data_IF_772636574924
#
_entry.id   IF_772636574924
#
_cell.length_a   1.000
_cell.length_b   1.000
_cell.length_c   1.000
_cell.angle_alpha   90.00
_cell.angle_beta   90.00
_cell.angle_gamma   90.00
#
_symmetry.space_group_name_H-M   'P 1'
#
loop_
_entity.id
_entity.type
_entity.pdbx_description
1 polymer ?
#
# COMPACT_ATOMS: atom_id res chain seq x y z
N UNK A 1 33.91 3.76 24.58
CA UNK A 1 34.53 3.09 23.73
C UNK A 1 33.34 1.98 23.82
N UNK A 2 31.85 2.09 22.85
CA UNK A 2 31.33 0.85 22.82
C UNK A 2 31.90 0.55 20.94
N UNK A 3 33.05 0.77 20.27
CA UNK A 3 33.52 0.34 18.97
C UNK A 3 34.08 -1.01 18.39
N UNK A 4 34.45 -1.32 20.35
CA UNK A 4 35.47 -2.84 20.24
C UNK A 4 34.34 -3.97 20.64
N UNK A 5 33.19 -4.26 20.58
CA UNK A 5 32.40 -4.97 20.74
C UNK A 5 30.83 -4.71 20.13
N UNK A 6 30.44 -5.16 19.06
CA UNK A 6 29.87 -4.65 18.48
C UNK A 6 28.38 -5.43 19.10
N UNK A 7 27.41 -4.63 19.54
CA UNK A 7 26.40 -5.83 20.01
C UNK A 7 25.50 -6.19 18.66
N UNK A 8 25.07 -6.97 18.41
CA UNK A 8 23.87 -7.24 17.81
C UNK A 8 23.09 -6.01 17.31
N UNK A 9 22.47 -5.87 16.52
CA UNK A 9 21.26 -5.21 16.18
C UNK A 9 20.09 -5.11 17.11
N UNK A 10 19.82 -6.31 17.75
CA UNK A 10 18.51 -6.21 18.45
C UNK A 10 18.97 -5.68 19.98
N UNK A 11 20.05 -6.34 20.40
CA UNK A 11 20.91 -6.18 21.39
C UNK A 11 20.56 -4.32 21.80
N UNK A 12 21.43 -4.46 21.02
CA UNK A 12 21.67 -2.87 20.72
C UNK A 12 20.51 -1.70 20.70
N UNK A 13 19.44 -2.45 19.90
CA UNK A 13 18.08 -2.32 20.31
C UNK A 13 17.30 -1.80 21.47
N UNK A 14 17.68 -3.18 22.33
CA UNK A 14 16.90 -2.94 23.61
C UNK A 14 17.79 -1.81 24.48
N UNK A 15 19.12 -1.69 24.20
CA UNK A 15 19.53 -0.70 25.03
C UNK A 15 19.57 0.70 24.95
N UNK A 16 19.38 1.10 23.94
CA UNK A 16 18.98 2.28 22.97
C UNK A 16 17.12 2.55 23.54
N UNK A 17 16.33 1.45 23.50
CA UNK A 17 14.93 1.42 24.38
C UNK A 17 14.76 2.19 25.73
N UNK A 18 15.86 1.05 26.16
CA UNK A 18 16.28 1.64 27.77
C UNK A 18 16.55 2.92 28.22
N UNK A 19 17.62 3.23 27.28
CA UNK A 19 17.99 4.31 27.78
C UNK A 19 17.21 5.37 27.65
N UNK A 20 16.44 5.37 26.69
CA UNK A 20 14.86 6.44 25.64
C UNK A 20 14.18 6.42 27.19
N UNK A 21 13.67 5.43 27.59
CA UNK A 21 12.69 5.08 29.12
C UNK A 21 13.15 6.43 29.98
N UNK A 22 14.74 5.68 30.24
CA UNK A 22 15.05 6.82 31.49
C UNK A 22 15.16 8.18 30.75
N UNK A 23 15.50 8.49 29.78
CA UNK A 23 15.50 9.87 29.12
C UNK A 23 14.12 10.84 29.36
N UNK A 24 13.04 9.39 29.35
CA UNK A 24 11.38 10.49 29.02
C UNK A 24 11.62 10.74 30.58
N UNK A 25 12.14 10.44 31.67
CA UNK A 25 11.92 10.34 33.11
C UNK A 25 12.39 11.97 33.35
N UNK A 26 12.58 12.43 32.20
CA UNK A 26 13.85 13.69 32.64
C UNK A 26 12.60 15.08 32.83
N UNK A 27 12.05 15.95 33.77
CA UNK A 27 11.78 16.69 33.94
C UNK A 27 12.69 18.51 33.31
N UNK A 28 13.97 18.16 32.80
CA UNK A 28 14.23 19.15 32.41
C UNK A 28 14.93 18.90 30.64
N UNK A 29 13.80 19.54 29.73
CA UNK A 29 13.85 19.44 28.72
C UNK A 29 15.00 19.53 27.63
N UNK A 30 16.16 20.74 28.30
CA UNK A 30 17.35 21.07 27.93
C UNK A 30 18.31 20.02 27.92
N UNK A 31 18.20 19.74 29.59
CA UNK A 31 19.27 18.23 29.69
C UNK A 31 18.94 16.87 28.75
N UNK A 32 17.51 16.73 28.49
CA UNK A 32 16.88 15.65 27.61
C UNK A 32 17.28 15.65 26.60
N UNK A 33 17.24 17.14 26.03
CA UNK A 33 17.94 17.44 24.16
C UNK A 33 19.09 17.36 24.07
N UNK A 34 20.21 17.97 25.07
CA UNK A 34 21.91 17.64 25.17
C UNK A 34 21.88 15.95 25.12
N UNK A 35 21.22 15.62 26.03
CA UNK A 35 21.49 13.82 26.37
C UNK A 35 21.19 12.54 25.02
N UNK A 36 19.61 13.36 23.98
CA UNK A 36 19.48 12.80 23.26
C UNK A 36 20.70 13.68 21.85
N UNK A 37 21.04 14.52 22.03
CA UNK A 37 22.15 14.75 20.65
C UNK A 37 23.00 14.11 21.44
N UNK A 38 23.79 13.57 22.03
CA UNK A 38 24.84 13.22 22.54
C UNK A 38 24.76 11.79 22.54
N UNK A 39 23.20 11.18 22.09
CA UNK A 39 23.66 9.90 22.06
C UNK A 39 23.34 9.69 20.82
N UNK A 40 22.86 10.35 19.86
CA UNK A 40 22.71 10.34 18.26
C UNK A 40 24.31 11.33 17.55
N UNK A 41 25.08 11.51 18.76
CA UNK A 41 25.93 11.74 18.18
C UNK A 41 26.90 11.27 16.68
N UNK A 42 27.52 9.99 17.50
CA UNK A 42 28.07 9.22 16.35
C UNK A 42 27.31 8.99 15.18
N UNK A 43 25.69 9.02 15.37
CA UNK A 43 25.39 8.32 14.70
C UNK A 43 25.26 9.40 13.18
N UNK A 44 24.88 10.48 13.84
CA UNK A 44 25.28 11.89 12.73
C UNK A 44 26.65 12.00 12.38
N UNK A 45 27.76 11.67 12.97
CA UNK A 45 29.06 11.63 12.19
C UNK A 45 29.11 10.36 11.63
N UNK A 46 28.80 9.66 11.53
CA UNK A 46 28.85 8.34 10.75
C UNK A 46 28.26 8.30 9.61
N UNK A 47 27.02 9.37 9.32
CA UNK A 47 26.56 9.63 8.25
C UNK A 47 27.15 10.76 7.22
N UNK A 48 27.24 11.79 7.77
CA UNK A 48 28.49 13.11 7.68
C UNK A 48 29.44 12.13 6.68
N UNK A 49 30.09 11.57 7.58
CA UNK A 49 31.35 10.53 6.99
C UNK A 49 31.09 10.15 5.45
N UNK A 50 29.58 9.27 5.08
CA UNK A 50 29.58 8.76 4.57
C UNK A 50 29.73 9.85 3.53
N UNK A 51 28.47 10.79 3.27
CA UNK A 51 28.21 11.31 2.68
C UNK A 51 29.03 12.93 1.86
N UNK A 52 30.38 12.88 2.89
CA UNK A 52 31.23 13.90 2.39
C UNK A 52 31.74 13.94 1.11
N UNK A 53 31.47 14.84 0.34
CA UNK A 53 31.65 14.75 -1.03
C UNK A 53 32.98 14.60 -1.72
N UNK A 54 34.28 15.08 -0.56
CA UNK A 54 35.97 14.85 -1.04
C UNK A 54 35.94 13.36 -0.67
N UNK A 55 35.15 12.62 -0.28
CA UNK A 55 35.46 11.57 0.24
C UNK A 55 34.56 10.39 -0.88
N UNK A 56 33.74 10.44 -1.42
CA UNK A 56 33.15 9.44 -2.55
C UNK A 56 33.97 8.92 -3.24
N UNK A 57 34.86 9.75 -4.13
CA UNK A 57 36.03 9.11 -4.72
C UNK A 57 37.10 8.23 -4.15
N UNK A 58 37.29 8.55 -2.97
CA UNK A 58 38.84 8.39 -1.95
C UNK A 58 37.84 6.45 -1.38
N UNK A 59 36.56 6.36 -0.96
CA UNK A 59 35.94 5.17 -0.49
C UNK A 59 36.01 4.36 -1.21
N UNK A 60 35.49 4.67 -2.85
CA UNK A 60 35.61 3.79 -3.89
C UNK A 60 37.31 2.97 -3.97
N UNK A 61 38.08 3.88 -3.73
CA UNK A 61 39.00 2.98 -4.10
C UNK A 61 39.95 2.38 -2.31
N UNK A 62 39.10 2.48 -1.07
CA UNK A 62 39.88 1.20 -0.06
C UNK A 62 38.04 0.31 0.31
N UNK A 63 37.64 -0.41 -0.33
CA UNK A 63 36.26 -0.78 -0.23
C UNK A 63 36.07 -1.61 1.07
N UNK A 64 37.16 -2.06 2.02
CA UNK A 64 36.84 -1.90 3.67
C UNK A 64 36.69 -1.23 4.67
N UNK A 65 37.13 0.48 4.27
CA UNK A 65 36.99 1.22 4.77
C UNK A 65 35.54 1.85 4.35
N UNK A 66 35.31 1.78 3.14
CA UNK A 66 33.96 1.99 2.64
C UNK A 66 32.49 1.25 3.22
N UNK A 67 32.91 -0.06 3.56
CA UNK A 67 32.13 -1.03 4.02
C UNK A 67 31.67 -1.03 5.76
N UNK A 68 33.07 -0.54 6.17
CA UNK A 68 32.87 0.16 7.59
C UNK A 68 31.72 1.37 7.79
N UNK A 69 31.89 2.07 6.79
CA UNK A 69 31.24 3.59 6.91
C UNK A 69 29.89 3.44 6.95
N UNK A 70 29.52 2.13 5.62
CA UNK A 70 28.08 1.99 5.28
C UNK A 70 27.14 0.91 6.70
N UNK A 71 28.22 0.38 7.62
CA UNK A 71 27.42 -0.24 8.34
C UNK A 71 27.79 0.61 9.75
N UNK A 72 28.38 1.06 9.88
CA UNK A 72 28.23 2.43 10.48
C UNK A 72 26.56 3.43 10.56
N UNK A 73 26.47 3.87 9.29
CA UNK A 73 25.48 4.54 9.33
C UNK A 73 24.51 4.09 9.24
N UNK A 74 24.23 2.67 8.89
CA UNK A 74 23.04 1.83 8.49
C UNK A 74 22.38 1.45 10.17
N UNK A 75 23.59 1.07 11.15
CA UNK A 75 22.97 1.09 12.03
C UNK A 75 23.12 2.89 13.05
N UNK A 76 23.71 3.52 12.72
CA UNK A 76 23.17 4.94 13.10
C UNK A 76 21.76 5.74 12.68
N UNK A 77 21.22 4.93 11.76
CA UNK A 77 19.99 4.98 11.23
C UNK A 77 18.70 4.21 11.71
N UNK A 78 19.51 2.95 12.10
CA UNK A 78 18.33 2.21 13.36
C UNK A 78 17.95 2.80 14.33
N UNK A 79 19.28 3.55 15.29
CA UNK A 79 19.12 3.80 16.65
C UNK A 79 18.40 5.22 16.59
N UNK A 80 18.48 5.96 15.32
CA UNK A 80 17.57 7.15 15.43
C UNK A 80 16.08 6.75 14.95
N UNK A 81 16.07 5.78 14.40
CA UNK A 81 14.37 5.70 13.90
C UNK A 81 14.04 4.98 15.61
N UNK A 82 14.72 3.94 16.14
CA UNK A 82 14.41 3.64 17.84
C UNK A 82 14.20 4.83 18.99
N UNK A 83 15.03 6.16 18.69
CA UNK A 83 14.82 7.19 19.24
C UNK A 83 13.05 8.29 18.63
N UNK A 84 12.88 8.12 17.56
CA UNK A 84 11.59 8.55 17.54
C UNK A 84 10.63 7.51 17.47
N UNK A 85 10.77 6.03 17.75
CA UNK A 85 9.48 5.51 18.25
C UNK A 85 9.29 5.63 19.54
N UNK A 86 10.43 6.12 20.40
CA UNK A 86 9.97 6.47 21.65
C UNK A 86 9.41 7.47 22.05
N UNK A 87 9.30 8.58 21.63
CA UNK A 87 9.27 10.12 21.29
C UNK A 87 7.29 9.86 21.03
N UNK A 88 7.30 8.82 20.06
CA UNK A 88 5.52 9.02 20.20
C UNK A 88 4.75 8.69 21.28
N UNK A 89 5.38 7.98 22.27
CA UNK A 89 4.49 7.73 23.56
C UNK A 89 4.52 8.54 24.25
N UNK A 90 5.04 9.83 24.55
CA UNK A 90 5.35 11.46 25.27
C UNK A 90 4.19 11.83 24.42
N UNK A 91 3.85 12.43 23.27
CA UNK A 91 3.03 13.46 23.05
C UNK A 91 1.61 13.30 23.38
N UNK A 92 1.08 12.41 23.91
CA UNK A 92 -0.73 12.29 24.18
C UNK A 92 -0.45 13.67 25.29
N UNK A 93 0.05 14.37 25.83
CA UNK A 93 0.06 15.72 27.14
C UNK A 93 0.94 17.24 26.28
N UNK A 94 -0.37 17.51 25.30
CA UNK A 94 0.18 18.47 24.61
C UNK A 94 0.87 19.83 25.45
N UNK A 95 1.66 20.36 24.61
CA UNK A 95 2.17 21.99 24.64
C UNK A 95 2.89 21.94 23.11
N UNK A 96 2.36 22.91 22.52
CA UNK A 96 2.67 23.31 20.95
C UNK A 96 4.52 23.32 20.77
N UNK A 97 5.11 24.14 21.57
CA UNK A 97 6.35 24.93 20.79
C UNK A 97 7.63 24.76 21.33
N UNK A 98 8.06 23.82 22.39
CA UNK A 98 9.15 23.41 22.39
C UNK A 98 9.42 22.27 22.43
N UNK A 99 9.30 21.19 21.54
CA UNK A 99 9.36 19.60 21.33
C UNK A 99 10.63 19.04 21.08
N UNK A 100 10.75 18.26 21.65
CA UNK A 100 12.27 17.57 21.93
C UNK A 100 12.71 17.01 20.17
N UNK A 101 11.23 16.62 19.83
CA UNK A 101 11.12 15.93 18.61
C UNK A 101 11.26 17.23 17.47
N UNK A 102 10.96 18.12 17.20
CA UNK A 102 11.55 19.45 16.23
C UNK A 102 12.90 19.65 16.38
N UNK A 103 13.46 19.33 17.26
CA UNK A 103 14.71 19.99 17.07
C UNK A 103 15.49 18.58 16.70
N UNK A 104 15.13 17.54 16.75
CA UNK A 104 15.57 16.30 16.42
C UNK A 104 15.52 16.00 14.66
N UNK A 105 14.21 16.48 14.20
CA UNK A 105 14.07 16.67 12.83
C UNK A 105 14.92 17.96 12.22
N UNK A 106 14.95 18.97 12.86
CA UNK A 106 15.93 19.66 12.01
C UNK A 106 17.66 19.47 12.13
N UNK A 107 17.84 18.19 12.31
CA UNK A 107 18.91 18.09 12.59
C UNK A 107 18.93 16.24 11.29
N UNK A 108 18.09 15.51 12.14
CA UNK A 108 17.80 14.39 11.16
C UNK A 108 17.47 14.42 10.05
N UNK A 109 16.55 15.59 9.34
CA UNK A 109 15.90 15.54 7.77
C UNK A 109 17.03 16.40 6.83
N UNK A 110 17.89 17.26 7.03
CA UNK A 110 19.06 17.77 6.26
C UNK A 110 20.20 16.57 6.15
N UNK A 111 20.21 15.94 7.22
CA UNK A 111 21.34 14.73 6.88
C UNK A 111 20.94 13.68 5.82
N UNK A 112 19.46 13.07 6.27
CA UNK A 112 19.16 12.01 5.43
C UNK A 112 18.69 12.89 3.99
N UNK A 113 18.26 13.57 3.39
CA UNK A 113 17.93 14.14 2.57
C UNK A 113 19.16 14.24 1.61
N UNK A 114 20.69 14.61 2.40
CA UNK A 114 21.82 14.37 1.58
C UNK A 114 21.96 13.26 1.58
N UNK A 115 21.96 12.04 2.15
CA UNK A 115 21.91 10.69 2.02
C UNK A 115 21.39 10.52 0.83
N UNK A 116 19.87 10.49 0.63
CA UNK A 116 18.84 10.45 -0.23
C UNK A 116 19.18 10.85 -1.50
N UNK A 117 20.25 11.85 -2.19
CA UNK A 117 21.06 12.16 -3.09
C UNK A 117 22.11 11.74 -3.23
N UNK A 118 22.53 10.81 -2.67
CA UNK A 118 23.63 10.18 -2.35
C UNK A 118 24.05 8.92 -3.18
N UNK A 119 24.71 8.54 -3.63
CA UNK A 119 25.34 7.28 -4.79
C UNK A 119 25.04 5.67 -4.03
N UNK A 120 25.50 6.28 -2.70
CA UNK A 120 25.65 5.20 -1.39
C UNK A 120 23.90 4.82 -1.73
N UNK A 121 22.67 5.23 -2.06
CA UNK A 121 21.44 4.81 -2.04
C UNK A 121 20.99 3.47 -3.10
N UNK A 122 22.20 2.81 -4.11
CA UNK A 122 22.05 1.89 -4.60
C UNK A 122 22.12 0.32 -3.60
N UNK A 123 22.79 1.04 -2.22
CA UNK A 123 22.80 -0.16 -1.12
C UNK A 123 21.35 -0.34 -0.46
N UNK A 124 20.83 -1.26 -0.95
CA UNK A 124 19.53 -1.79 -0.46
C UNK A 124 19.12 -2.02 1.18
N UNK A 125 20.56 -2.32 2.11
CA UNK A 125 20.42 -2.20 3.22
C UNK A 125 20.45 -0.97 3.80
N UNK A 126 21.21 0.32 3.28
CA UNK A 126 21.53 1.39 3.99
C UNK A 126 19.98 1.82 3.37
N UNK A 127 19.55 1.92 2.30
CA UNK A 127 18.56 2.37 1.60
C UNK A 127 17.20 2.18 2.71
N UNK A 128 17.26 0.91 3.40
CA UNK A 128 16.20 0.08 4.06
C UNK A 128 16.55 0.80 5.19
N UNK A 129 17.28 0.82 6.08
CA UNK A 129 17.44 1.61 7.37
C UNK A 129 17.31 3.11 7.23
N UNK A 130 17.60 3.80 6.01
CA UNK A 130 16.71 5.42 6.20
C UNK A 130 15.28 4.90 6.09
N UNK A 131 14.73 4.63 5.12
CA UNK A 131 13.24 4.57 4.94
C UNK A 131 12.85 4.38 6.03
N UNK A 132 13.39 3.29 6.72
CA UNK A 132 12.92 2.95 8.26
C UNK A 132 12.82 3.94 9.00
N UNK A 133 14.25 4.50 9.23
CA UNK A 133 14.10 5.77 10.38
C UNK A 133 13.12 6.69 9.98
N UNK A 134 12.96 7.17 8.88
CA UNK A 134 12.11 8.10 8.65
C UNK A 134 10.42 7.22 8.45
N UNK A 135 10.31 6.36 8.25
CA UNK A 135 9.31 6.09 8.48
C UNK A 135 8.57 6.23 10.36
N UNK A 136 9.51 5.65 11.21
CA UNK A 136 9.74 6.35 12.02
C UNK A 136 9.55 7.85 12.94
N UNK A 137 10.00 8.53 12.22
CA UNK A 137 10.10 9.89 12.33
C UNK A 137 8.86 10.82 11.87
N UNK A 138 7.93 10.07 10.59
CA UNK A 138 6.71 10.58 10.54
C UNK A 138 5.72 10.02 11.42
N UNK A 139 5.50 9.12 11.98
CA UNK A 139 4.34 8.16 12.77
C UNK A 139 5.26 9.11 14.50
N UNK A 140 6.12 9.63 14.99
CA UNK A 140 6.39 9.58 15.83
C UNK A 140 5.62 11.67 15.81
N UNK A 141 6.28 12.30 15.05
CA UNK A 141 6.55 14.02 14.54
C UNK A 141 4.77 14.59 14.63
N UNK A 142 3.89 13.63 13.79
CA UNK A 142 2.69 14.00 13.42
C UNK A 142 2.55 15.74 13.04
N UNK A 143 2.10 16.09 13.29
CA UNK A 143 1.95 17.54 13.03
C UNK A 143 3.21 18.22 13.09
N UNK A 144 4.19 18.43 13.42
CA UNK A 144 5.65 18.82 13.47
C UNK A 144 6.53 18.09 12.20
N UNK A 145 5.95 16.76 11.89
CA UNK A 145 6.48 17.12 10.19
C UNK A 145 5.56 17.81 8.78
N UNK A 146 4.29 18.24 8.98
CA UNK A 146 3.34 19.26 7.83
C UNK A 146 4.76 19.62 6.98
N UNK A 147 5.58 20.54 7.16
CA UNK A 147 6.54 20.88 6.48
C UNK A 147 8.10 20.73 5.35
N UNK A 148 7.64 19.22 5.93
CA UNK A 148 8.85 18.44 5.33
C UNK A 148 8.27 17.38 4.51
N UNK A 149 7.06 17.30 4.56
CA UNK A 149 6.30 16.38 3.53
C UNK A 149 6.85 16.73 2.08
N UNK A 150 6.47 18.04 1.41
CA UNK A 150 6.68 17.78 -0.21
C UNK A 150 7.96 17.48 -0.19
N UNK A 151 9.70 17.91 0.20
CA UNK A 151 10.77 17.39 0.51
C UNK A 151 10.95 15.97 0.25
N UNK A 152 10.12 15.14 1.45
CA UNK A 152 10.15 13.98 1.59
C UNK A 152 9.91 13.10 0.48
N UNK A 153 8.54 13.07 0.09
CA UNK A 153 7.80 12.54 -0.77
C UNK A 153 8.51 12.95 -2.63
N UNK A 154 9.03 13.76 -2.57
CA UNK A 154 9.46 14.43 -3.78
C UNK A 154 10.70 13.26 -3.40
N UNK A 155 11.74 12.97 -2.94
CA UNK A 155 12.76 12.39 -2.18
C UNK A 155 12.75 10.93 -2.20
N UNK A 156 11.57 10.34 -2.11
CA UNK A 156 11.47 8.74 -2.14
C UNK A 156 10.97 8.87 -3.64
N UNK A 157 9.75 9.38 -3.86
CA UNK A 157 9.42 9.12 -5.25
C UNK A 157 10.67 9.48 -6.84
N UNK A 158 11.36 10.51 -6.57
CA UNK A 158 12.64 10.37 -7.11
C UNK A 158 13.08 8.94 -7.21
N UNK A 159 14.03 9.14 -5.31
CA UNK A 159 15.01 8.00 -5.52
C UNK A 159 14.34 6.79 -5.79
N UNK A 160 12.76 6.32 -6.13
CA UNK A 160 12.41 5.18 -6.37
C UNK A 160 12.59 4.57 -8.09
N UNK A 161 12.05 6.06 -8.51
CA UNK A 161 12.26 6.13 -10.04
C UNK A 161 14.52 5.52 -10.45
N UNK A 162 14.59 5.54 -9.69
CA UNK A 162 16.16 5.59 -9.79
C UNK A 162 16.51 4.08 -9.51
N UNK A 163 15.87 3.68 -8.05
CA UNK A 163 16.24 2.15 -7.27
C UNK A 163 14.86 1.52 -7.41
N UNK A 164 14.43 1.11 -8.88
CA UNK A 164 13.28 0.52 -8.49
C UNK A 164 13.00 -0.68 -7.55
N UNK A 165 14.10 -1.49 -7.15
CA UNK A 165 14.56 -2.89 -6.75
C UNK A 165 13.94 -2.13 -5.75
N UNK A 166 13.83 -1.36 -4.46
CA UNK A 166 14.29 -0.65 -3.38
C UNK A 166 12.81 -0.20 -3.24
N UNK A 167 12.06 -1.82 -2.97
CA UNK A 167 10.32 -1.58 -2.35
C UNK A 167 10.24 -0.62 -1.02
N UNK A 168 11.36 -0.43 -0.14
CA UNK A 168 11.04 0.65 0.81
C UNK A 168 10.74 1.93 0.97
N UNK A 169 11.11 2.49 -0.11
CA UNK A 169 10.58 3.82 -0.77
C UNK A 169 9.05 3.60 -0.72
N UNK A 170 8.28 3.22 -1.33
CA UNK A 170 6.74 2.88 -1.77
C UNK A 170 6.66 2.55 -0.20
N UNK A 171 6.77 1.57 0.72
CA UNK A 171 6.76 1.31 2.04
C UNK A 171 6.61 2.62 3.06
N UNK A 172 7.38 3.32 2.81
CA UNK A 172 7.76 4.81 3.57
C UNK A 172 6.37 5.71 3.66
N UNK A 173 6.10 5.88 1.89
CA UNK A 173 5.36 6.68 1.58
C UNK A 173 3.56 6.19 1.96
N UNK A 174 3.69 4.62 2.10
CA UNK A 174 2.70 4.42 2.82
C UNK A 174 2.29 4.75 3.53
N UNK A 175 3.59 5.34 5.20
CA UNK A 175 3.03 5.35 6.20
C UNK A 175 3.36 7.25 5.99
N UNK A 176 3.51 8.02 4.97
CA UNK A 176 3.21 9.31 5.03
C UNK A 176 1.89 9.11 4.13
N UNK A 177 1.08 8.67 4.11
CA UNK A 177 -0.51 9.06 3.62
C UNK A 177 -1.14 8.18 4.64
N UNK A 178 -0.58 7.40 5.36
CA UNK A 178 -1.52 7.06 6.57
C UNK A 178 -1.81 8.19 7.70
N UNK A 179 -0.53 8.63 7.68
CA UNK A 179 -0.61 9.68 8.60
C UNK A 179 -1.00 10.93 8.33
N UNK A 180 -0.96 11.41 6.39
CA UNK A 180 -1.01 12.73 5.92
C UNK A 180 -2.09 12.66 4.95
N UNK A 181 -2.49 11.89 4.20
CA UNK A 181 -3.39 11.48 3.33
C UNK A 181 -4.37 12.42 3.55
N UNK A 182 -5.23 12.50 4.45
CA UNK A 182 -6.59 13.28 5.10
C UNK A 182 -5.65 14.94 4.59
N UNK A 183 -5.12 15.38 4.19
CA UNK A 183 -4.79 16.25 4.50
C UNK A 183 -4.89 17.39 2.79
N UNK A 184 -5.70 17.90 2.43
CA UNK A 184 -6.37 18.31 1.10
C UNK A 184 -5.56 19.40 0.80
N UNK A 185 -4.87 20.35 1.65
CA UNK A 185 -3.90 21.30 1.19
C UNK A 185 -2.42 20.25 0.40
N UNK A 186 -2.00 18.89 0.55
CA UNK A 186 -1.20 18.19 0.23
C UNK A 186 -1.40 17.02 -1.18
N UNK A 187 -3.21 17.50 -1.31
CA UNK A 187 -3.59 16.48 -2.46
C UNK A 187 -2.62 16.53 -3.56
N UNK A 188 -2.47 17.52 -4.49
CA UNK A 188 -1.56 17.50 -5.55
C UNK A 188 -0.32 17.25 -5.61
N UNK A 189 0.32 17.22 -4.23
CA UNK A 189 1.50 16.24 -4.04
C UNK A 189 1.04 14.62 -3.88
N UNK A 190 -0.07 14.35 -3.21
CA UNK A 190 -0.21 12.56 -3.31
C UNK A 190 -0.63 12.16 -4.66
N UNK A 191 -1.15 13.32 -5.22
CA UNK A 191 -1.34 12.51 -6.52
C UNK A 191 -0.47 12.60 -7.56
N UNK A 192 0.87 13.46 -7.40
CA UNK A 192 1.99 13.44 -7.72
C UNK A 192 2.78 12.36 -7.69
N UNK A 193 2.65 11.66 -6.34
CA UNK A 193 3.55 10.90 -5.60
C UNK A 193 3.04 9.12 -6.38
N UNK A 194 1.94 9.49 -6.31
CA UNK A 194 0.86 7.92 -6.79
C UNK A 194 0.98 7.73 -8.44
N UNK A 195 1.41 8.85 -9.17
CA UNK A 195 2.02 8.79 -10.58
C UNK A 195 3.30 8.37 -10.22
N UNK A 196 3.83 9.05 -9.90
CA UNK A 196 5.47 8.81 -10.29
C UNK A 196 5.69 7.49 -9.60
N UNK A 197 4.94 6.68 -8.81
CA UNK A 197 5.21 5.00 -8.27
C UNK A 197 4.66 4.33 -9.51
N UNK A 198 3.54 4.88 -9.93
CA UNK A 198 2.58 4.08 -10.84
C UNK A 198 3.16 3.79 -12.34
N UNK A 199 3.98 5.17 -12.69
CA UNK A 199 4.21 5.41 -14.01
C UNK A 199 5.99 4.75 -13.84
N UNK A 200 6.16 4.27 -13.16
CA UNK A 200 7.92 3.46 -12.89
C UNK A 200 7.55 2.79 -13.97
N UNK A 201 8.87 2.14 -14.53
CA UNK A 201 8.92 0.95 -15.14
C UNK A 201 9.05 -0.60 -14.71
N UNK A 202 9.28 -0.83 -13.17
CA UNK A 202 9.00 -1.87 -12.31
C UNK A 202 7.67 -2.20 -12.55
N UNK A 203 6.65 -1.37 -11.87
CA UNK A 203 4.84 -1.42 -11.96
C UNK A 203 4.83 -1.28 -13.50
N UNK A 204 4.85 -0.30 -14.16
CA UNK A 204 4.58 -0.49 -15.17
C UNK A 204 4.80 -1.65 -16.28
N UNK A 205 6.17 -2.53 -15.79
CA UNK A 205 6.17 -3.89 -16.41
C UNK A 205 5.45 -4.85 -15.89
N UNK A 206 4.66 -4.72 -15.11
CA UNK A 206 3.34 -5.94 -14.59
C UNK A 206 2.72 -6.20 -15.45
N UNK A 207 2.75 -6.71 -16.25
CA UNK A 207 2.13 -6.94 -17.67
C UNK A 207 1.22 -8.60 -17.13
N UNK A 208 2.16 -9.70 -16.81
CA UNK A 208 1.77 -10.70 -16.55
C UNK A 208 2.34 -11.14 -15.56
N UNK A 209 1.22 -12.63 -15.15
CA UNK A 209 1.94 -13.26 -13.84
C UNK A 209 3.47 -13.69 -13.18
N UNK A 210 3.87 -13.91 -14.44
CA UNK A 210 5.49 -13.93 -14.35
C UNK A 210 6.28 -13.18 -14.04
N UNK A 211 5.84 -11.61 -14.45
CA UNK A 211 6.86 -10.83 -13.50
C UNK A 211 6.37 -10.50 -12.41
N UNK A 212 5.17 -10.46 -12.11
CA UNK A 212 5.05 -10.32 -11.00
C UNK A 212 5.05 -11.38 -10.19
N UNK A 213 5.51 -12.83 -10.09
CA UNK A 213 6.28 -13.71 -9.04
C UNK A 213 7.74 -13.07 -9.10
N UNK A 214 8.51 -12.24 -10.07
CA UNK A 214 9.70 -12.00 -9.90
C UNK A 214 10.72 -10.70 -8.66
N UNK A 215 9.23 -10.05 -8.23
CA UNK A 215 9.45 -8.83 -7.55
C UNK A 215 8.10 -8.72 -6.57
N UNK A 216 7.88 -9.90 -5.64
CA UNK A 216 6.78 -10.00 -4.97
C UNK A 216 6.59 -8.97 -4.08
N UNK A 217 7.92 -8.59 -3.01
CA UNK A 217 8.23 -7.42 -2.07
C UNK A 217 7.67 -6.37 -2.44
N UNK A 218 7.82 -5.53 -4.05
CA UNK A 218 7.68 -4.81 -4.56
C UNK A 218 6.00 -4.31 -4.79
N UNK A 219 5.36 -5.45 -5.35
CA UNK A 219 3.77 -5.57 -5.37
C UNK A 219 3.23 -5.61 -4.19
N UNK A 220 3.70 -5.79 -3.25
CA UNK A 220 2.66 -5.87 -2.08
C UNK A 220 3.02 -4.32 -1.62
N UNK A 221 4.08 -3.94 -1.34
CA UNK A 221 4.32 -2.53 -0.93
C UNK A 221 3.62 -1.73 -1.78
N UNK A 222 3.31 -1.82 -3.19
CA UNK A 222 2.78 -0.99 -4.09
C UNK A 222 1.20 -1.29 -3.88
N UNK A 223 0.73 -2.61 -3.78
CA UNK A 223 -0.53 -2.95 -3.24
C UNK A 223 -0.69 -2.38 -1.37
N UNK A 224 0.19 -2.33 -1.03
CA UNK A 224 0.00 -1.29 0.38
C UNK A 224 -0.36 -0.26 0.16
N UNK A 225 0.10 0.70 -0.60
CA UNK A 225 0.09 1.80 -1.12
C UNK A 225 -1.26 2.29 -1.61
N UNK A 226 -1.59 1.71 -2.69
CA UNK A 226 -2.98 1.96 -2.82
C UNK A 226 -3.96 1.63 -2.02
N UNK A 227 -3.90 0.78 -1.05
CA UNK A 227 -5.07 0.51 -0.06
C UNK A 227 -5.17 1.92 0.63
N UNK A 228 -3.61 2.26 1.01
CA UNK A 228 -3.44 3.43 2.05
C UNK A 228 -3.78 4.48 1.51
N UNK A 229 -3.48 4.81 0.42
CA UNK A 229 -3.73 5.60 -0.56
C UNK A 229 -5.64 5.87 -0.31
N UNK A 230 -6.06 4.96 -0.92
CA UNK A 230 -7.55 4.86 -0.97
C UNK A 230 -8.35 5.00 0.40
N UNK A 231 -7.96 4.53 1.91
CA UNK A 231 -8.64 4.58 2.45
C UNK A 231 -8.12 6.41 3.17
N UNK A 232 -7.04 6.77 3.32
CA UNK A 232 -6.47 7.81 4.07
C UNK A 232 -6.68 9.28 3.19
N UNK A 233 -6.63 9.07 2.04
CA UNK A 233 -6.72 10.95 1.30
C UNK A 233 -8.25 11.00 1.00
N UNK A 234 -8.45 12.46 1.01
CA UNK A 234 -9.82 12.82 0.87
C UNK A 234 -10.53 12.56 -0.31
N UNK A 235 -11.77 12.26 -0.43
CA UNK A 235 -12.44 12.08 -2.00
C UNK A 235 -12.14 13.12 -2.63
N UNK A 236 -11.77 14.46 -2.98
CA UNK A 236 -11.36 15.19 -3.72
C UNK A 236 -10.16 15.16 -4.65
N UNK A 237 -9.37 14.64 -3.51
CA UNK A 237 -8.15 13.75 -4.19
C UNK A 237 -8.02 12.48 -4.96
N UNK A 238 -9.23 11.73 -4.26
CA UNK A 238 -9.59 10.20 -4.76
C UNK A 238 -10.29 10.72 -6.83
N UNK A 239 -10.90 11.50 -7.17
CA UNK A 239 -11.48 11.81 -7.74
C UNK A 239 -10.47 12.36 -8.57
N UNK A 240 -9.75 13.14 -8.18
CA UNK A 240 -8.90 14.18 -9.06
C UNK A 240 -7.67 12.54 -9.79
N UNK A 241 -7.49 11.61 -9.12
CA UNK A 241 -6.73 10.74 -9.36
C UNK A 241 -7.22 9.56 -10.72
N UNK A 242 -8.46 9.60 -11.16
CA UNK A 242 -9.08 8.98 -11.68
C UNK A 242 -8.24 7.99 -12.65
N UNK A 243 -7.07 8.68 -13.66
CA UNK A 243 -6.33 7.81 -14.89
C UNK A 243 -5.42 7.03 -13.74
N UNK A 244 -4.57 7.32 -12.67
CA UNK A 244 -4.14 6.79 -11.97
C UNK A 244 -4.19 5.89 -11.16
N UNK A 245 -5.49 5.76 -10.75
CA UNK A 245 -6.52 4.70 -10.19
C UNK A 245 -6.95 3.58 -11.23
N UNK A 246 -7.42 4.16 -12.42
CA UNK A 246 -7.69 2.66 -13.80
C UNK A 246 -6.21 2.25 -13.42
N UNK A 247 -5.32 2.43 -14.16
CA UNK A 247 -3.97 1.99 -14.29
C UNK A 247 -3.46 1.11 -12.75
N UNK A 248 -3.62 1.33 -11.78
CA UNK A 248 -3.34 0.64 -10.57
C UNK A 248 -4.57 -0.31 -10.50
N UNK A 249 -5.84 -0.20 -10.77
CA UNK A 249 -6.47 -1.61 -11.11
C UNK A 249 -6.22 -2.46 -11.36
N UNK A 250 -6.24 -1.65 -13.29
CA UNK A 250 -5.35 -2.65 -14.28
C UNK A 250 -4.33 -3.96 -13.54
N UNK A 251 -3.27 -3.13 -13.36
CA UNK A 251 -1.79 -3.54 -12.16
C UNK A 251 -2.50 -4.70 -11.82
N UNK A 252 -3.38 -4.52 -10.73
CA UNK A 252 -3.81 -5.54 -9.43
C UNK A 252 -4.71 -6.41 -10.07
N UNK A 253 -5.25 -6.48 -10.82
CA UNK A 253 -6.06 -7.15 -11.84
C UNK A 253 -4.94 -8.32 -12.46
N UNK A 254 -3.96 -8.11 -12.69
CA UNK A 254 -2.67 -9.08 -13.55
C UNK A 254 -2.41 -9.40 -12.22
N UNK A 255 -1.94 -8.98 -10.93
CA UNK A 255 -1.22 -9.73 -10.23
C UNK A 255 -1.98 -10.21 -9.60
N UNK A 256 -3.54 -10.09 -9.35
CA UNK A 256 -4.21 -11.44 -9.01
C UNK A 256 -3.95 -12.89 -9.49
N UNK A 257 -3.15 -13.40 -10.64
CA UNK A 257 -3.06 -14.23 -11.30
C UNK A 257 -1.55 -14.63 -10.98
N UNK A 258 -0.78 -14.06 -10.08
CA UNK A 258 0.92 -14.70 -9.77
C UNK A 258 0.70 -15.61 -9.04
N UNK A 259 1.63 -16.32 -9.19
CA UNK A 259 1.62 -17.85 -8.33
C UNK A 259 1.83 -17.60 -6.82
N UNK A 260 2.74 -16.69 -6.76
CA UNK A 260 3.64 -16.10 -5.38
C UNK A 260 1.52 -15.74 -4.98
N UNK A 261 1.98 -16.18 -3.73
CA UNK A 261 0.36 -16.26 -2.84
C UNK A 261 0.43 -14.77 -2.21
N UNK A 262 1.48 -13.85 -1.52
CA UNK A 262 1.07 -12.88 -1.19
C UNK A 262 0.78 -11.69 -2.02
N UNK A 263 1.19 -11.67 -2.69
CA UNK A 263 1.10 -10.95 -4.22
C UNK A 263 -0.25 -11.36 -4.36
N UNK A 264 -0.94 -12.28 -5.10
CA UNK A 264 -2.03 -12.51 -5.32
C UNK A 264 -3.02 -11.97 -3.86
N UNK A 265 -2.95 -12.20 -2.94
CA UNK A 265 -3.96 -11.96 -2.40
C UNK A 265 -3.45 -10.43 -1.49
N UNK A 266 -2.65 -9.55 -1.67
CA UNK A 266 -2.13 -8.28 -1.53
C UNK A 266 -3.09 -7.49 -3.20
N UNK A 267 -2.95 -8.01 -3.89
CA UNK A 267 -4.08 -7.43 -5.37
C UNK A 267 -5.10 -7.13 -4.62
N UNK A 268 -5.67 -8.95 -4.27
CA UNK A 268 -7.06 -9.12 -4.21
C UNK A 268 -7.37 -8.16 -2.84
N UNK A 269 -6.62 -7.60 -2.22
CA UNK A 269 -7.18 -7.13 -1.26
C UNK A 269 -7.33 -5.82 -1.45
N UNK A 270 -6.34 -5.10 -2.36
CA UNK A 270 -6.71 -3.71 -2.86
C UNK A 270 -8.07 -3.75 -3.51
N UNK A 271 -8.28 -4.49 -4.64
CA UNK A 271 -9.15 -4.92 -5.47
C UNK A 271 -10.45 -4.60 -4.61
N UNK A 272 -10.58 -5.26 -4.09
CA UNK A 272 -11.65 -5.70 -2.73
C UNK A 272 -12.14 -4.06 -1.72
N UNK A 273 -10.66 -3.63 -1.27
CA UNK A 273 -10.51 -2.30 -0.84
C UNK A 273 -11.37 -0.96 -1.88
N UNK A 274 -10.99 -1.08 -2.86
CA UNK A 274 -11.55 -0.46 -3.97
C UNK A 274 -13.06 -0.57 -4.31
N UNK A 275 -13.17 -1.26 -4.68
CA UNK A 275 -15.01 -1.59 -4.34
C UNK A 275 -16.24 -1.36 -3.64
N UNK A 276 -15.09 -1.56 -2.04
CA UNK A 276 -15.75 -1.26 -0.99
C UNK A 276 -15.97 0.16 -0.67
N UNK A 277 -14.84 0.67 -1.13
CA UNK A 277 -15.03 2.43 -0.54
C UNK A 277 -15.84 2.89 -1.94
N UNK A 278 -15.88 2.27 -2.79
CA UNK A 278 -17.44 2.67 -4.38
C UNK A 278 -18.40 2.74 -3.76
N UNK A 279 -18.67 0.54 -3.23
CA UNK A 279 -20.11 1.18 -3.21
C UNK A 279 -20.64 1.60 -1.96
N UNK A 280 -19.57 2.07 -0.85
CA UNK A 280 -20.02 3.24 0.36
C UNK A 280 -20.31 4.44 -0.37
N UNK A 281 -19.42 5.01 -1.38
CA UNK A 281 -19.47 6.29 -1.97
C UNK A 281 -21.07 6.33 -2.52
N UNK A 282 -21.59 4.82 -3.17
CA UNK A 282 -22.81 4.84 -4.11
C UNK A 282 -24.01 4.60 -2.94
N UNK A 283 -23.98 4.24 -1.73
CA UNK A 283 -24.47 4.20 -0.90
C UNK A 283 -25.11 5.33 -0.17
N UNK A 284 -24.36 6.38 0.05
CA UNK A 284 -24.04 7.67 0.81
C UNK A 284 -24.56 9.04 -0.04
N UNK A 285 -24.50 8.59 -1.58
CA UNK A 285 -24.93 9.80 -2.60
C UNK A 285 -26.38 9.46 -3.40
N UNK A 286 -26.87 8.77 -2.73
CA UNK A 286 -28.33 8.69 -2.55
C UNK A 286 -29.16 9.81 -2.48
N UNK A 287 -28.51 10.99 -1.98
CA UNK A 287 -28.84 12.02 -1.31
C UNK A 287 -28.42 12.88 -1.73
N UNK A 288 -27.60 13.36 -2.69
CA UNK A 288 -26.89 14.58 -2.73
C UNK A 288 -26.11 14.45 -4.32
N UNK A 289 -26.99 15.18 -5.57
CA UNK A 289 -26.09 14.71 -6.99
C UNK A 289 -24.92 15.83 -7.01
N UNK A 290 -23.49 15.43 -7.21
CA UNK A 290 -22.57 16.37 -7.91
C UNK A 290 -22.14 15.45 -8.94
N UNK A 291 -21.79 15.79 -10.55
CA UNK A 291 -21.12 14.85 -11.67
C UNK A 291 -20.16 14.59 -11.01
N UNK A 292 -19.13 14.91 -10.10
CA UNK A 292 -17.57 14.87 -9.83
C UNK A 292 -17.80 14.21 -8.38
N UNK A 293 -18.31 13.18 -8.50
CA UNK A 293 -18.00 12.15 -7.37
C UNK A 293 -17.00 10.93 -7.72
N UNK A 294 -16.59 10.16 -6.29
CA UNK A 294 -16.11 8.98 -6.52
C UNK A 294 -16.44 7.97 -7.08
N UNK A 295 -17.98 7.71 -6.99
CA UNK A 295 -19.05 6.86 -7.42
C UNK A 295 -18.84 7.52 -9.07
N UNK A 296 -18.88 8.22 -9.51
CA UNK A 296 -18.29 8.57 -11.11
C UNK A 296 -17.28 7.56 -11.64
N UNK A 297 -16.22 8.69 -11.05
CA UNK A 297 -14.74 7.84 -11.51
C UNK A 297 -14.06 6.33 -11.37
N UNK A 298 -15.13 6.01 -10.35
CA UNK A 298 -15.01 4.51 -9.88
C UNK A 298 -16.26 3.45 -10.89
N UNK A 299 -17.02 3.91 -11.14
CA UNK A 299 -18.01 3.41 -12.01
C UNK A 299 -17.42 3.23 -13.40
N UNK A 300 -16.56 4.33 -14.26
CA UNK A 300 -15.91 4.73 -15.00
C UNK A 300 -14.68 3.66 -15.09
N UNK A 301 -13.91 3.64 -13.81
CA UNK A 301 -12.98 3.03 -14.11
C UNK A 301 -13.36 0.99 -14.15
N UNK A 302 -14.61 0.99 -13.45
CA UNK A 302 -14.87 -0.73 -13.92
C UNK A 302 -15.48 -0.60 -14.85
N UNK A 303 -16.19 0.17 -15.89
CA UNK A 303 -16.70 -0.18 -17.42
C UNK A 303 -15.02 -0.20 -18.27
N UNK A 304 -14.32 0.16 -17.98
CA UNK A 304 -12.68 0.32 -18.76
C UNK A 304 -12.51 -0.81 -18.22
N UNK A 305 -12.19 -1.45 -17.30
CA UNK A 305 -11.41 -2.01 -16.63
C UNK A 305 -12.07 -3.77 -16.16
N UNK A 306 -13.10 -3.30 -16.61
CA UNK A 306 -14.14 -4.62 -15.62
C UNK A 306 -14.00 -6.08 -16.23
N UNK A 307 -13.89 -6.49 -17.93
CA UNK A 307 -13.66 -7.52 -18.08
C UNK A 307 -12.33 -8.18 -18.16
N UNK A 308 -11.09 -6.88 -18.37
CA UNK A 308 -9.97 -7.31 -17.43
C UNK A 308 -9.95 -8.32 -15.86
N UNK A 309 -10.72 -7.15 -15.24
CA UNK A 309 -11.07 -7.73 -14.30
C UNK A 309 -11.15 -8.69 -13.59
N UNK A 310 -12.81 -8.81 -13.95
CA UNK A 310 -13.64 -10.50 -13.63
C UNK A 310 -12.46 -11.57 -14.55
N UNK A 311 -12.00 -11.15 -16.08
CA UNK A 311 -10.96 -12.18 -16.52
C UNK A 311 -9.54 -12.59 -15.82
N UNK A 312 -9.03 -11.87 -15.38
CA UNK A 312 -8.02 -12.00 -14.42
C UNK A 312 -8.67 -12.86 -12.82
N UNK A 313 -9.76 -12.42 -12.51
CA UNK A 313 -10.27 -12.77 -11.12
C UNK A 313 -10.72 -14.73 -11.39
N UNK A 314 -11.05 -14.78 -12.70
CA UNK A 314 -11.35 -16.77 -13.17
C UNK A 314 -10.58 -17.20 -13.15
N UNK A 315 -9.43 -16.66 -13.66
CA UNK A 315 -7.65 -16.99 -14.14
C UNK A 315 -6.84 -17.52 -12.92
N UNK A 316 -7.04 -16.40 -11.64
CA UNK A 316 -6.63 -16.48 -10.75
C UNK A 316 -7.37 -17.92 -9.68
N UNK A 317 -7.97 -18.56 -10.20
CA UNK A 317 -8.90 -19.25 -9.65
C UNK A 317 -8.27 -20.92 -10.37
N UNK A 318 -7.57 -20.58 -11.30
CA UNK A 318 -6.81 -21.53 -12.29
C UNK A 318 -5.34 -22.20 -11.42
N UNK A 319 -5.13 -23.38 -11.68
CA UNK A 319 -4.02 -23.79 -10.98
C UNK A 319 -3.34 -23.95 -9.59
N UNK A 320 -2.20 -24.33 -9.24
CA UNK A 320 -1.83 -25.25 -8.04
C UNK A 320 -2.28 -24.01 -6.54
N UNK A 321 -2.67 -22.95 -6.48
CA UNK A 321 -2.96 -22.24 -5.67
C UNK A 321 -4.43 -21.62 -5.45
N UNK A 322 -5.06 -21.89 -6.21
CA UNK A 322 -7.02 -21.69 -6.69
C UNK A 322 -7.38 -21.69 -5.43
N UNK A 323 -7.65 -22.43 -4.57
CA UNK A 323 -8.17 -23.06 -3.25
C UNK A 323 -7.76 -21.81 -2.44
N UNK A 324 -6.45 -20.92 -2.18
CA UNK A 324 -6.13 -19.83 -1.41
C UNK A 324 -7.04 -18.61 -1.77
N UNK A 325 -7.37 -18.58 -3.21
CA UNK A 325 -8.27 -17.51 -3.67
C UNK A 325 -9.36 -17.12 -3.62
N UNK A 326 -10.49 -18.49 -3.58
CA UNK A 326 -11.59 -18.72 -3.26
C UNK A 326 -12.46 -17.79 -2.24
N UNK A 327 -12.28 -17.24 -1.32
CA UNK A 327 -12.49 -16.58 -0.98
C UNK A 327 -12.57 -15.25 -1.14
N UNK A 328 -11.68 -14.57 -1.72
CA UNK A 328 -11.36 -13.32 -1.46
C UNK A 328 -11.99 -13.25 -3.42
N UNK A 329 -11.84 -13.85 -4.35
CA UNK A 329 -12.64 -13.57 -5.68
C UNK A 329 -13.79 -13.93 -5.17
N UNK A 330 -14.55 -14.86 -4.28
CA UNK A 330 -16.22 -14.93 -4.03
C UNK A 330 -16.47 -13.32 -3.06
N UNK A 331 -15.75 -12.69 -2.73
CA UNK A 331 -16.04 -11.51 -2.18
C UNK A 331 -15.75 -10.37 -2.88
N UNK A 332 -14.92 -10.21 -3.95
CA UNK A 332 -14.41 -9.42 -5.01
C UNK A 332 -16.03 -9.75 -5.94
N UNK A 333 -16.03 -10.72 -6.48
CA UNK A 333 -17.48 -10.53 -7.43
C UNK A 333 -18.60 -10.45 -6.79
N UNK A 334 -18.97 -10.51 -6.09
CA UNK A 334 -20.09 -10.24 -4.76
C UNK A 334 -20.20 -8.85 -4.22
N UNK A 335 -18.74 -8.23 -4.40
CA UNK A 335 -18.88 -6.54 -4.57
C UNK A 335 -18.90 -5.84 -6.01
N UNK A 336 -18.56 -6.79 -6.84
CA UNK A 336 -18.75 -6.16 -8.39
C UNK A 336 -20.23 -5.98 -8.39
N UNK A 337 -20.72 -7.39 -8.22
CA UNK A 337 -22.44 -7.53 -8.20
C UNK A 337 -23.51 -6.86 -7.76
N UNK A 338 -23.29 -6.31 -6.35
CA UNK A 338 -23.65 -5.21 -5.51
C UNK A 338 -23.37 -3.87 -6.21
N UNK A 339 -22.33 -3.32 -6.71
CA UNK A 339 -22.27 -2.10 -7.62
C UNK A 339 -23.29 -2.42 -8.50
N UNK A 340 -23.01 -3.04 -9.32
CA UNK A 340 -24.62 -3.18 -10.42
C UNK A 340 -25.34 -3.27 -10.10
N UNK A 341 -26.11 -3.93 -8.93
CA UNK A 341 -26.90 -3.74 -8.53
C UNK A 341 -27.40 -2.57 -8.01
N UNK A 342 -26.71 -1.61 -7.45
CA UNK A 342 -27.43 -0.32 -7.15
C UNK A 342 -26.90 0.50 -7.88
N UNK A 343 -26.37 0.36 -9.24
CA UNK A 343 -25.85 1.59 -10.50
C UNK A 343 -27.65 1.15 -11.13
N UNK A 344 -28.20 -0.35 -11.29
CA UNK A 344 -29.15 -0.48 -11.66
C UNK A 344 -30.44 -0.33 -11.32
N UNK A 345 -30.85 0.19 -9.95
CA UNK A 345 -31.68 0.29 -9.02
C UNK A 345 -31.63 2.07 -8.88
N UNK A 346 -30.64 2.71 -9.42
CA UNK A 346 -30.21 4.45 -9.27
C UNK A 346 -30.34 5.04 -10.55
N UNK A 347 -30.46 6.40 -10.78
CA UNK A 347 -30.43 6.90 -12.19
C UNK A 347 -29.11 6.42 -13.26
N UNK A 348 -28.32 5.65 -12.93
CA UNK A 348 -26.91 5.11 -13.29
C UNK A 348 -27.21 4.41 -14.37
N UNK A 349 -28.57 4.00 -14.50
CA UNK A 349 -29.30 3.03 -15.11
C UNK A 349 -28.34 3.21 -16.56
N UNK A 350 -28.25 3.97 -17.38
CA UNK A 350 -27.50 4.58 -18.44
C UNK A 350 -25.86 3.71 -18.65
N UNK A 351 -25.36 3.85 -17.63
CA UNK A 351 -23.86 3.60 -17.37
C UNK A 351 -23.75 2.13 -17.78
N UNK A 352 -24.49 1.55 -16.47
CA UNK A 352 -23.78 -0.41 -15.96
C UNK A 352 -24.73 -1.02 -16.14
N UNK A 353 -25.33 -2.61 -16.41
CA UNK A 353 -26.17 -3.10 -16.93
C UNK A 353 -25.69 -4.51 -16.54
N UNK A 354 -26.64 -5.52 -15.81
CA UNK A 354 -26.34 -6.65 -15.83
C UNK A 354 -25.58 -7.17 -16.83
N UNK A 355 -25.92 -7.30 -18.27
CA UNK A 355 -25.92 -7.66 -19.27
C UNK A 355 -24.67 -7.78 -19.42
N UNK A 356 -23.91 -6.40 -19.40
CA UNK A 356 -22.26 -5.75 -19.10
C UNK A 356 -21.98 -6.40 -18.56
N UNK A 357 -22.38 -7.10 -17.02
CA UNK A 357 -21.23 -8.33 -16.49
C UNK A 357 -21.17 -9.52 -16.48
N UNK A 358 -22.52 -10.08 -17.51
CA UNK A 358 -22.81 -11.39 -17.84
C UNK A 358 -22.16 -11.66 -19.50
N UNK A 359 -21.89 -10.48 -20.11
CA UNK A 359 -20.83 -10.61 -21.02
C UNK A 359 -19.53 -10.77 -20.69
N UNK A 360 -19.27 -10.15 -19.83
CA UNK A 360 -17.42 -10.02 -19.36
C UNK A 360 -17.12 -12.18 -18.59
N UNK A 361 -18.05 -11.99 -18.26
CA UNK A 361 -18.13 -13.47 -17.55
C UNK A 361 -18.45 -14.66 -18.45
N UNK A 362 -19.31 -14.29 -19.70
CA UNK A 362 -19.68 -15.42 -21.01
C UNK A 362 -18.46 -15.77 -20.93
N UNK A 363 -17.84 -13.82 -21.97
CA UNK A 363 -16.39 -13.90 -22.76
C UNK A 363 -15.04 -14.68 -21.95
N UNK A 364 -14.89 -14.12 -20.99
CA UNK A 364 -14.09 -15.02 -19.52
C UNK A 364 -14.48 -16.35 -19.63
N UNK A 365 -15.29 -17.18 -20.11
CA UNK A 365 -15.53 -18.17 -19.78
C UNK A 365 -14.99 -19.06 -21.06
N UNK A 366 -15.61 -18.55 -22.16
CA UNK A 366 -15.55 -19.25 -23.97
C UNK A 366 -13.84 -19.17 -24.15
N UNK A 367 -13.08 -18.16 -23.33
CA UNK A 367 -11.58 -18.22 -23.44
C UNK A 367 -11.06 -18.88 -23.12
N UNK A 368 -11.86 -19.64 -21.93
CA UNK A 368 -11.08 -20.71 -20.99
C UNK A 368 -10.29 -22.36 -22.09
N UNK A 369 -9.20 -22.64 -21.72
CA UNK A 369 -8.87 -24.16 -22.81
C UNK A 369 -9.36 -25.22 -22.39
N UNK A 370 -9.86 -25.89 -23.22
CA UNK A 370 -10.91 -27.13 -23.28
C UNK A 370 -10.65 -28.29 -22.25
N UNK A 371 -9.54 -27.82 -22.01
CA UNK A 371 -9.04 -29.18 -20.44
C UNK A 371 -8.87 -28.17 -19.28
N UNK A 372 -10.12 -27.62 -19.20
CA UNK A 372 -10.60 -26.40 -17.82
C UNK A 372 -11.96 -26.95 -17.87
N UNK A 373 -12.35 -26.67 -19.15
CA UNK A 373 -14.70 -27.16 -19.22
C UNK A 373 -14.51 -27.33 -20.31
N UNK A 374 -15.63 -28.06 -20.57
CA UNK A 374 -16.52 -28.17 -22.13
C UNK A 374 -17.60 -27.22 -22.11
N UNK A 375 -17.75 -27.25 -23.55
CA UNK A 375 -19.08 -25.93 -23.97
C UNK A 375 -20.20 -26.08 -23.55
N UNK A 376 -20.46 -26.91 -22.79
CA UNK A 376 -21.49 -27.67 -22.59
C UNK A 376 -21.64 -27.19 -20.73
N UNK A 377 -20.49 -27.50 -20.53
CA UNK A 377 -20.61 -27.09 -18.84
C UNK A 377 -20.44 -25.67 -18.63
N UNK A 378 -19.53 -25.01 -19.78
CA UNK A 378 -19.37 -23.03 -19.52
C UNK A 378 -21.10 -22.81 -19.47
N UNK A 379 -21.68 -23.27 -20.81
CA UNK A 379 -23.00 -22.69 -20.85
C UNK A 379 -24.13 -23.16 -19.40
N UNK A 380 -24.17 -24.27 -18.91
CA UNK A 380 -24.71 -24.74 -17.34
C UNK A 380 -24.09 -23.96 -16.45
N UNK A 381 -22.87 -23.88 -16.20
CA UNK A 381 -21.90 -23.04 -15.11
C UNK A 381 -22.47 -21.25 -15.17
N UNK A 382 -22.11 -21.01 -16.64
CA UNK A 382 -22.54 -19.17 -16.63
C UNK A 382 -24.00 -19.46 -16.16
N UNK A 383 -24.90 -20.19 -16.44
CA UNK A 383 -26.34 -19.66 -16.10
C UNK A 383 -26.52 -19.84 -14.20
N UNK A 384 -25.49 -20.63 -13.72
CA UNK A 384 -25.91 -21.13 -12.51
C UNK A 384 -24.75 -19.50 -11.82
N UNK A 385 -23.75 -19.12 -12.07
CA UNK A 385 -22.92 -18.29 -12.00
C UNK A 385 -24.02 -16.63 -12.24
N UNK A 386 -24.74 -16.39 -12.50
CA UNK A 386 -25.36 -15.81 -12.98
C UNK A 386 -26.55 -15.05 -12.06
N UNK A 387 -27.58 -16.11 -11.74
CA UNK A 387 -28.03 -16.35 -10.70
C UNK A 387 -28.14 -15.84 -9.32
N UNK A 388 -26.62 -16.50 -9.01
CA UNK A 388 -26.13 -16.70 -7.95
C UNK A 388 -25.58 -15.17 -7.27
N UNK A 389 -25.09 -14.93 -8.38
CA UNK A 389 -24.37 -13.31 -8.49
C UNK A 389 -25.61 -12.33 -8.08
N UNK A 390 -26.36 -12.71 -8.41
CA UNK A 390 -27.96 -11.79 -8.21
C UNK A 390 -28.34 -11.52 -6.73
N UNK A 391 -28.52 -13.39 -6.09
CA UNK A 391 -28.89 -13.16 -5.11
C UNK A 391 -27.50 -12.71 -3.80
N UNK A 392 -26.38 -13.16 -4.53
CA UNK A 392 -25.28 -12.56 -3.76
C UNK A 392 -24.94 -11.13 -3.37
N UNK A 393 -25.67 -10.35 -4.31
CA UNK A 393 -25.44 -8.85 -4.58
C UNK A 393 -26.73 -8.64 -3.51
N UNK A 394 -28.08 -8.89 -3.52
CA UNK A 394 -28.67 -8.63 -2.75
C UNK A 394 -28.82 -8.80 -1.52
N UNK A 395 -28.16 -9.94 -0.70
CA UNK A 395 -27.77 -10.26 0.57
C UNK A 395 -26.73 -9.46 1.32
N UNK A 396 -25.98 -8.67 0.20
CA UNK A 396 -24.70 -8.26 0.26
C UNK A 396 -24.98 -6.86 0.98
N UNK A 397 -26.00 -6.11 0.18
CA UNK A 397 -26.51 -5.09 0.56
C UNK A 397 -27.48 -4.94 1.96
N UNK A 398 -28.05 -5.86 1.72
CA UNK A 398 -29.10 -6.03 2.46
C UNK A 398 -28.57 -6.26 4.24
N UNK A 399 -27.27 -6.82 4.21
CA UNK A 399 -26.85 -6.95 5.52
C UNK A 399 -25.95 -5.82 5.87
N UNK A 400 -25.88 -4.90 4.75
CA UNK A 400 -24.79 -3.88 5.03
C UNK A 400 -26.58 -2.20 5.88
N UNK A 401 -27.38 -2.62 5.36
CA UNK A 401 -28.51 -1.48 5.83
C UNK A 401 -28.64 -1.92 7.07
N UNK A 402 -28.58 -3.45 7.96
CA UNK A 402 -28.63 -3.29 9.03
C UNK A 402 -27.50 -3.57 10.35
N UNK A 403 -26.16 -3.52 9.45
CA UNK A 403 -25.22 -3.28 10.25
C UNK A 403 -24.51 -1.17 10.32
N UNK A 404 -25.35 -1.01 10.93
CA UNK A 404 -24.69 0.30 11.61
C UNK A 404 -23.60 0.30 12.33
N UNK A 405 -22.45 0.69 11.99
CA UNK A 405 -21.05 1.34 12.56
C UNK A 405 -20.38 0.09 12.78
N UNK A 406 -18.97 -0.62 12.21
CA UNK A 406 -17.84 -1.25 12.61
C UNK A 406 -17.54 -2.70 12.53
N UNK A 407 -17.54 -3.76 11.66
CA UNK A 407 -16.27 -3.95 11.75
C UNK A 407 -15.56 -4.50 9.90
N UNK A 408 -14.43 -4.53 9.73
CA UNK A 408 -14.45 -4.63 8.43
C UNK A 408 -13.56 -6.29 8.37
N UNK A 409 -14.77 -7.36 8.41
CA UNK A 409 -14.72 -8.65 8.02
C UNK A 409 -15.03 -9.07 6.78
N UNK A 410 -14.06 -9.13 5.76
CA UNK A 410 -13.85 -9.20 4.78
C UNK A 410 -14.63 -10.61 4.18
N UNK A 411 -15.41 -11.09 4.57
CA UNK A 411 -16.67 -12.31 4.49
C UNK A 411 -17.49 -12.49 3.39
N UNK A 412 -17.89 -12.76 2.32
CA UNK A 412 -18.80 -13.50 1.95
C UNK A 412 -20.35 -13.28 2.86
N UNK A 413 -20.82 -11.91 2.24
CA UNK A 413 -22.25 -12.06 3.39
C UNK A 413 -23.33 -12.57 2.97
N UNK A 414 -24.59 -12.84 4.00
CA UNK A 414 -25.53 -13.83 3.37
C UNK A 414 -25.42 -15.06 3.05
N UNK A 415 -26.97 -15.91 2.34
CA UNK A 415 -26.76 -17.31 1.98
C UNK A 415 -26.19 -16.99 0.30
N UNK A 416 -26.78 -16.30 -0.27
CA UNK A 416 -26.29 -15.96 -1.28
C UNK A 416 -24.59 -15.89 -1.99
N UNK A 417 -23.63 -15.29 -0.72
CA UNK A 417 -22.29 -15.22 -0.27
C UNK A 417 -22.12 -16.45 -0.11
N UNK A 418 -22.72 -17.15 0.32
CA UNK A 418 -21.83 -18.47 0.85
C UNK A 418 -22.20 -19.46 -0.74
N UNK A 419 -23.64 -19.51 -1.16
CA UNK A 419 -23.43 -20.12 -2.22
C UNK A 419 -22.52 -19.57 -3.28
N UNK A 420 -22.36 -18.54 -3.56
CA UNK A 420 -21.25 -17.82 -4.40
C UNK A 420 -19.82 -18.49 -4.36
N UNK A 421 -19.29 -18.60 -3.13
CA UNK A 421 -18.32 -19.21 -2.42
C UNK A 421 -18.03 -20.83 -2.90
N UNK A 422 -18.87 -21.52 -2.79
CA UNK A 422 -19.38 -22.81 -3.08
C UNK A 422 -19.27 -23.24 -4.39
N UNK A 423 -19.66 -22.01 -5.17
CA UNK A 423 -19.86 -22.52 -6.69
C UNK A 423 -18.49 -22.61 -7.17
N UNK A 424 -17.77 -21.28 -6.71
CA UNK A 424 -16.16 -20.67 -7.10
C UNK A 424 -15.35 -21.91 -6.01
N UNK A 425 -15.52 -22.34 -5.33
CA UNK A 425 -14.47 -23.85 -4.86
C UNK A 425 -15.06 -24.64 -5.85
N UNK A 426 -15.94 -25.03 -6.34
CA UNK A 426 -16.39 -26.30 -7.24
C UNK A 426 -16.05 -25.97 -8.45
N UNK A 427 -15.46 -24.85 -9.05
CA UNK A 427 -14.75 -24.64 -9.91
C UNK A 427 -13.35 -24.57 -9.83
N UNK A 428 -12.79 -23.90 -8.41
CA UNK A 428 -11.32 -24.21 -8.03
C UNK A 428 -10.71 -25.41 -7.88
N UNK A 429 -11.78 -26.62 -7.46
CA UNK A 429 -11.35 -27.96 -7.42
C UNK A 429 -11.10 -28.78 -8.59
N UNK A 430 -12.20 -28.24 -9.56
CA UNK A 430 -12.36 -28.96 -10.60
C UNK A 430 -10.94 -28.54 -11.91
N UNK A 431 -10.54 -27.52 -11.64
CA UNK A 431 -9.01 -26.95 -12.52
C UNK A 431 -7.77 -27.05 -12.00
N UNK A 432 -7.88 -27.80 -10.61
CA UNK A 432 -6.52 -28.66 -10.11
C UNK A 432 -6.29 -29.87 -11.24
N UNK A 433 -6.77 -30.75 -11.67
CA UNK A 433 -6.70 -31.59 -12.42
C UNK A 433 -6.34 -30.92 -13.81
#
# INVERSE_FOLDING_TARGET
>A
NLDKNNLALEEEKCVVAAIMVILESFSDKQLQNNSLTRLLSSSYTALEKLTDVDKENSLRNNPAAYIQFLNAAVKGLYRMGIVFSHLSTSLSLGYFDDSTIVVLLNLFWPLLEKLFKSVHMENRNLTAAACKALSQAVKSSGQHFLMMIPTVLDCLSTNFLSFQSNDCYVRTAVVVIEEFGHREEYGALFINTFDRFTSSASITALTSSNICDQMPDLVEAYMSFTISYMFFCSEEVLVASGSVLELSVQKAAICCTAMHRGVALSAMSYISCFLEITIRSLLEYETRFSEVSFSAIATQVLLHSGEGLISNIIHALLGPSALSRVHKSATILQQIASIFQICVQSKWKTAISWNSLFHWLQSTMDCLPEEYLKQNEINYLVTIWKETLVVAASDYLASRENDSIRNGNMRPQGRGGRALKKIIRNFADVSKT
#
